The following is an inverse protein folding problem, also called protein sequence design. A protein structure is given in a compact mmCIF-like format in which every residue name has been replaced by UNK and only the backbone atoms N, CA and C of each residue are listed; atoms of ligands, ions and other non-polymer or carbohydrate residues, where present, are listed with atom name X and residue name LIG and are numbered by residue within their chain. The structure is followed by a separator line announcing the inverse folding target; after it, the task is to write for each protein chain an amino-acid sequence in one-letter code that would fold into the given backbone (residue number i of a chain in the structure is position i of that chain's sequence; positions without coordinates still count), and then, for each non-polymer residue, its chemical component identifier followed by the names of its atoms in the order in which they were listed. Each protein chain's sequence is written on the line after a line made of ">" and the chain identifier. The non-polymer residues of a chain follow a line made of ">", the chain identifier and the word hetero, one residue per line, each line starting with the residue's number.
data_IF_315481176381
#
_entry.id   IF_315481176381
#
_cell.length_a   1.000
_cell.length_b   1.000
_cell.length_c   1.000
_cell.angle_alpha   90.00
_cell.angle_beta   90.00
_cell.angle_gamma   90.00
#
_symmetry.space_group_name_H-M   'P 1'
#
loop_
_entity.id
_entity.type
_entity.pdbx_description
1 polymer ?
#
# COMPACT_ATOMS: atom_id res chain seq x y z
N UNK A 1 -59.58 14.08 27.68
CA UNK A 1 -60.67 13.59 27.08
C UNK A 1 -60.59 12.86 25.88
N UNK A 2 -60.40 11.72 25.89
CA UNK A 2 -61.73 11.19 25.47
C UNK A 2 -62.41 10.83 23.80
N UNK A 3 -62.03 9.62 23.21
CA UNK A 3 -62.70 8.13 23.17
C UNK A 3 -61.53 7.88 21.93
N UNK A 4 -61.46 6.80 21.78
CA UNK A 4 -61.86 5.59 20.80
C UNK A 4 -62.56 5.37 19.56
N UNK A 5 -62.10 4.27 18.83
CA UNK A 5 -62.42 2.53 18.75
C UNK A 5 -62.54 2.16 17.19
N UNK A 6 -61.94 0.97 17.49
CA UNK A 6 -62.49 0.01 16.52
C UNK A 6 -62.98 0.04 14.72
N UNK A 7 -62.79 -0.95 13.85
CA UNK A 7 -62.70 -2.40 14.00
C UNK A 7 -62.72 -2.51 12.63
N UNK A 8 -62.08 -4.36 12.86
CA UNK A 8 -62.13 -5.48 11.67
C UNK A 8 -62.70 -5.12 10.27
N UNK A 9 -62.42 -5.76 9.53
CA UNK A 9 -62.94 -6.87 8.85
C UNK A 9 -61.99 -7.83 7.75
N UNK A 10 -62.27 -8.95 8.15
CA UNK A 10 -61.72 -10.00 7.36
C UNK A 10 -62.95 -10.82 6.40
N UNK A 11 -62.09 -11.22 5.53
CA UNK A 11 -63.54 -11.89 4.59
C UNK A 11 -62.91 -13.66 3.94
N UNK A 12 -63.33 -14.46 4.26
CA UNK A 12 -63.29 -15.46 3.71
C UNK A 12 -63.69 -15.64 1.83
N UNK A 13 -63.15 -16.63 1.13
CA UNK A 13 -64.06 -17.50 0.21
C UNK A 13 -62.53 -18.75 -0.09
N UNK A 14 -63.16 -19.90 0.85
CA UNK A 14 -64.24 -20.95 0.16
C UNK A 14 -63.84 -21.50 -1.19
N UNK A 15 -63.32 -22.15 -1.34
CA UNK A 15 -63.47 -23.38 -2.24
C UNK A 15 -63.21 -24.93 -1.90
N UNK A 16 -64.70 -26.05 -2.05
CA UNK A 16 -64.38 -27.25 -1.18
C UNK A 16 -64.66 -28.26 -2.19
N UNK A 17 -63.77 -29.32 -1.80
CA UNK A 17 -63.63 -30.87 -2.10
C UNK A 17 -64.31 -31.25 -3.25
N UNK A 18 -64.10 -32.86 -3.79
CA UNK A 18 -63.82 -33.97 -2.82
C UNK A 18 -63.61 -34.67 -4.44
N UNK A 19 -63.04 -36.46 -4.73
CA UNK A 19 -62.80 -37.69 -3.33
C UNK A 19 -61.65 -38.58 -3.93
N UNK A 20 -61.07 -39.24 -2.41
CA UNK A 20 -60.59 -40.39 -2.52
C UNK A 20 -59.69 -40.92 -3.59
N UNK A 21 -58.72 -41.73 -3.79
CA UNK A 21 -58.09 -43.40 -3.87
C UNK A 21 -57.36 -43.55 -3.16
N UNK A 22 -57.89 -44.55 -1.90
CA UNK A 22 -56.28 -45.35 -1.19
C UNK A 22 -55.77 -46.37 -2.26
N UNK A 23 -54.20 -46.01 -1.90
CA UNK A 23 -53.26 -47.05 -2.13
C UNK A 23 -52.36 -47.18 -1.37
N UNK A 24 -51.72 -48.07 -0.15
CA UNK A 24 -51.15 -48.23 0.61
C UNK A 24 -50.22 -48.98 -0.26
N UNK A 25 -49.00 -48.96 0.60
CA UNK A 25 -47.65 -50.28 0.59
C UNK A 25 -46.41 -49.41 -0.70
N UNK A 26 -45.38 -48.72 -0.78
CA UNK A 26 -43.94 -49.12 -0.16
C UNK A 26 -42.82 -48.19 -0.17
N UNK A 27 -42.36 -48.16 0.97
CA UNK A 27 -41.30 -47.04 0.71
C UNK A 27 -39.85 -47.61 -0.20
N UNK A 28 -39.41 -46.57 -0.91
CA UNK A 28 -38.36 -46.48 -1.70
C UNK A 28 -38.41 -45.22 -2.08
N UNK A 29 -37.27 -44.19 -0.98
CA UNK A 29 -37.11 -42.91 -1.56
C UNK A 29 -36.04 -43.13 -2.81
N UNK A 30 -35.72 -42.50 -4.20
CA UNK A 30 -35.24 -41.91 -4.93
C UNK A 30 -34.35 -40.88 -4.51
N UNK A 31 -32.93 -41.80 -4.14
CA UNK A 31 -32.33 -40.02 -4.15
C UNK A 31 -32.34 -39.41 -5.24
N UNK A 32 -32.75 -37.85 -5.29
CA UNK A 32 -31.98 -36.83 -6.42
C UNK A 32 -30.73 -36.86 -6.35
N UNK A 33 -29.88 -37.28 -7.14
CA UNK A 33 -29.00 -36.73 -7.80
C UNK A 33 -29.38 -34.65 -8.17
N UNK A 34 -28.99 -33.79 -7.45
CA UNK A 34 -28.88 -32.69 -8.02
C UNK A 34 -27.76 -32.54 -8.32
N UNK A 35 -27.33 -32.75 -9.52
CA UNK A 35 -25.79 -31.90 -9.83
C UNK A 35 -25.64 -30.70 -9.66
N UNK A 36 -25.52 -30.11 -8.82
CA UNK A 36 -25.26 -28.66 -8.78
C UNK A 36 -23.94 -28.45 -9.23
N UNK A 37 -24.72 -28.07 -10.22
CA UNK A 37 -23.31 -27.07 -11.54
C UNK A 37 -22.73 -26.40 -10.45
N UNK A 38 -21.44 -26.31 -10.28
CA UNK A 38 -20.18 -25.73 -9.46
C UNK A 38 -20.50 -23.98 -10.26
N UNK A 39 -21.39 -23.52 -9.00
CA UNK A 39 -21.33 -21.84 -9.10
C UNK A 39 -19.63 -21.26 -9.87
N UNK A 40 -19.92 -20.40 -10.73
CA UNK A 40 -18.22 -19.62 -10.76
C UNK A 40 -18.17 -19.00 -9.67
N UNK A 41 -17.18 -19.77 -8.65
CA UNK A 41 -16.25 -18.59 -7.70
C UNK A 41 -16.46 -17.55 -8.49
N UNK A 42 -16.43 -16.54 -8.25
CA UNK A 42 -15.54 -14.83 -8.66
C UNK A 42 -14.76 -15.17 -8.09
N UNK A 43 -14.00 -15.59 -8.38
CA UNK A 43 -12.64 -15.69 -7.75
C UNK A 43 -11.87 -14.37 -8.04
N UNK A 44 -11.57 -13.26 -6.86
CA UNK A 44 -11.20 -11.89 -7.01
C UNK A 44 -10.00 -11.71 -7.67
N UNK A 45 -9.90 -10.58 -7.86
CA UNK A 45 -8.36 -10.63 -8.98
C UNK A 45 -7.01 -11.28 -7.83
N UNK A 46 -6.55 -11.94 -8.39
CA UNK A 46 -5.09 -12.29 -8.10
C UNK A 46 -4.21 -11.56 -7.45
N UNK A 47 -3.37 -11.30 -6.71
CA UNK A 47 -2.36 -10.61 -6.02
C UNK A 47 -1.70 -9.74 -7.73
N UNK A 48 -0.77 -11.00 -8.06
CA UNK A 48 -0.22 -10.34 -9.61
C UNK A 48 -0.85 -9.17 -10.23
N UNK A 49 -2.24 -9.59 -10.89
CA UNK A 49 -3.11 -9.04 -11.34
C UNK A 49 -3.52 -7.84 -10.35
N UNK A 50 -3.62 -7.34 -9.38
CA UNK A 50 -3.54 -6.63 -8.29
C UNK A 50 -2.15 -5.44 -8.65
N UNK A 51 -1.09 -6.30 -8.59
CA UNK A 51 -0.11 -5.53 -9.07
C UNK A 51 0.63 -5.00 -10.19
N UNK A 52 -0.16 -5.91 -11.24
CA UNK A 52 0.00 -5.22 -12.48
C UNK A 52 -1.25 -4.24 -12.66
N UNK A 53 -2.02 -3.91 -12.25
CA UNK A 53 -3.23 -2.98 -12.62
C UNK A 53 -2.77 -1.60 -11.95
N UNK A 54 -2.46 -1.86 -11.00
CA UNK A 54 -2.05 -0.28 -10.00
C UNK A 54 -0.97 0.26 -10.48
N UNK A 55 0.21 -0.65 -10.68
CA UNK A 55 1.49 -0.44 -11.46
C UNK A 55 1.16 0.34 -12.75
N UNK A 56 0.24 -0.19 -13.78
CA UNK A 56 -0.52 0.65 -15.01
C UNK A 56 -0.91 1.26 -14.52
N UNK A 57 -1.75 2.01 -13.67
CA UNK A 57 -2.56 2.94 -13.05
C UNK A 57 -1.22 4.19 -12.76
N UNK A 58 -0.13 3.80 -11.98
CA UNK A 58 0.82 4.62 -11.33
C UNK A 58 1.90 5.03 -12.80
N UNK A 59 2.02 4.43 -13.42
CA UNK A 59 2.38 4.20 -14.57
C UNK A 59 1.54 5.49 -16.03
N UNK A 60 0.90 5.51 -16.02
CA UNK A 60 0.03 6.42 -16.43
C UNK A 60 -0.26 7.71 -15.80
N UNK A 61 -0.28 7.93 -14.48
CA UNK A 61 -0.48 8.91 -13.52
C UNK A 61 0.84 9.29 -12.87
N UNK A 62 1.85 10.17 -13.83
CA UNK A 62 2.52 10.79 -13.29
C UNK A 62 2.96 12.12 -13.22
N UNK A 63 1.99 13.20 -13.71
CA UNK A 63 2.02 14.00 -13.68
C UNK A 63 1.35 14.76 -12.21
N UNK A 64 1.42 15.81 -11.58
CA UNK A 64 0.54 16.53 -10.68
C UNK A 64 -0.55 16.45 -11.08
N UNK A 65 -1.61 16.96 -11.88
CA UNK A 65 -2.33 17.57 -12.53
C UNK A 65 -2.91 15.84 -12.47
N UNK A 66 -2.95 15.02 -12.99
CA UNK A 66 -3.32 13.52 -13.33
C UNK A 66 -3.70 13.43 -11.50
N UNK A 67 -5.34 12.56 -11.76
CA UNK A 67 -6.44 12.13 -11.04
C UNK A 67 -5.75 10.71 -10.24
N UNK A 68 -4.50 10.71 -10.04
CA UNK A 68 -3.97 9.42 -8.87
C UNK A 68 -5.29 8.55 -8.17
N UNK A 69 -5.61 10.05 -7.18
CA UNK A 69 -6.25 8.99 -6.01
C UNK A 69 -7.65 8.57 -6.60
N UNK A 70 -8.59 9.20 -7.76
CA UNK A 70 -9.94 8.76 -8.34
C UNK A 70 -9.41 7.15 -9.33
N UNK A 71 -8.06 7.17 -10.03
CA UNK A 71 -8.39 5.90 -10.33
C UNK A 71 -7.67 4.61 -9.02
N UNK A 72 -7.54 4.99 -8.29
CA UNK A 72 -7.04 4.21 -7.28
C UNK A 72 -7.77 3.80 -6.16
N UNK A 73 -9.08 4.52 -6.62
CA UNK A 73 -10.16 4.35 -4.99
C UNK A 73 -10.81 3.22 -5.54
N UNK A 74 -11.07 2.28 -6.40
CA UNK A 74 -11.97 1.16 -7.15
C UNK A 74 -11.15 -0.35 -6.15
N UNK A 75 -9.60 0.49 -6.20
CA UNK A 75 -8.59 -0.45 -5.61
C UNK A 75 -8.25 -0.44 -4.04
N UNK A 76 -9.00 0.42 -3.18
CA UNK A 76 -9.49 0.34 -2.06
C UNK A 76 -9.60 -0.72 -0.73
N UNK A 77 -10.70 -1.59 -0.99
CA UNK A 77 -11.02 -2.52 -0.48
C UNK A 77 -9.88 -3.22 -0.53
N UNK A 78 -8.77 -3.78 -1.03
CA UNK A 78 -7.64 -4.66 -1.38
C UNK A 78 -6.49 -4.58 -1.10
N UNK A 79 -6.38 -3.00 -0.72
CA UNK A 79 -5.13 -2.78 0.02
C UNK A 79 -4.76 -3.30 1.21
N UNK A 80 -3.28 -3.86 1.28
CA UNK A 80 -2.72 -4.50 2.02
C UNK A 80 -0.96 -4.25 2.24
N UNK A 81 -0.60 -4.35 2.88
CA UNK A 81 0.85 -3.94 3.31
C UNK A 81 1.94 -4.91 1.99
N UNK A 82 1.48 -6.40 2.27
CA UNK A 82 2.03 -6.76 0.95
C UNK A 82 1.80 -6.74 -0.40
N UNK A 83 0.46 -5.99 -1.07
CA UNK A 83 0.25 -5.20 -2.11
C UNK A 83 0.97 -4.31 -2.50
N UNK A 84 1.01 -3.08 -1.21
CA UNK A 84 1.78 -2.04 -1.64
C UNK A 84 3.11 -1.98 -1.84
N UNK A 85 3.74 -2.68 -0.80
CA UNK A 85 5.64 -3.35 -1.31
C UNK A 85 5.56 -3.86 -2.17
N UNK A 86 4.59 -4.95 -3.18
CA UNK A 86 4.84 -5.33 -4.39
C UNK A 86 4.53 -4.39 -5.82
N UNK A 87 3.65 -3.57 -5.10
CA UNK A 87 3.40 -2.23 -6.43
C UNK A 87 4.78 -1.28 -6.18
N UNK A 88 4.88 -0.70 -5.15
CA UNK A 88 6.33 0.17 -4.81
C UNK A 88 7.44 -0.53 -5.75
N UNK A 89 7.92 -1.90 -5.43
CA UNK A 89 9.13 -2.84 -5.95
C UNK A 89 8.88 -2.78 -7.21
N UNK A 90 7.83 -3.05 -7.74
CA UNK A 90 7.56 -3.08 -9.45
C UNK A 90 7.84 -1.32 -10.29
N UNK A 91 6.98 -0.56 -9.09
CA UNK A 91 7.49 0.56 -9.57
C UNK A 91 8.22 1.46 -9.61
N UNK A 92 9.64 0.45 -9.02
CA UNK A 92 10.53 1.44 -8.66
C UNK A 92 11.37 2.87 -9.41
N UNK A 93 10.89 3.20 -10.53
CA UNK A 93 11.42 3.97 -11.58
C UNK A 93 10.40 5.14 -11.50
N UNK A 94 9.29 5.28 -11.02
CA UNK A 94 7.83 5.94 -10.94
C UNK A 94 7.77 6.96 -9.60
N UNK A 95 9.54 7.80 -9.03
CA UNK A 95 9.38 8.22 -7.87
C UNK A 95 8.05 9.16 -7.67
N UNK A 96 7.56 9.81 -8.18
CA UNK A 96 6.60 10.92 -8.07
C UNK A 96 5.41 9.84 -7.95
N UNK A 97 4.83 9.36 -8.70
CA UNK A 97 3.42 8.09 -9.01
C UNK A 97 3.64 7.39 -7.58
N UNK A 98 4.59 6.59 -7.24
CA UNK A 98 5.03 6.05 -5.79
C UNK A 98 4.83 6.76 -4.84
N UNK A 99 5.12 7.71 -4.44
CA UNK A 99 5.09 8.41 -3.61
C UNK A 99 3.24 9.17 -3.14
N UNK A 100 2.96 9.30 -4.05
CA UNK A 100 1.78 9.84 -4.47
C UNK A 100 0.60 8.30 -3.79
N UNK A 101 0.96 6.96 -4.34
CA UNK A 101 0.47 5.66 -4.58
C UNK A 101 0.30 5.70 -2.52
N UNK A 102 1.96 6.19 -1.80
CA UNK A 102 2.05 5.81 -0.86
C UNK A 102 1.28 6.35 0.10
N UNK A 103 0.89 7.91 -0.08
CA UNK A 103 0.07 8.86 0.40
C UNK A 103 -1.22 8.53 0.51
N UNK A 104 -1.86 7.65 -0.75
CA UNK A 104 -3.01 7.57 -0.78
C UNK A 104 -3.76 6.38 0.01
N UNK A 105 -2.44 5.52 0.36
CA UNK A 105 -2.68 4.05 0.70
C UNK A 105 -2.75 4.27 2.33
N UNK A 106 -1.78 5.53 3.22
CA UNK A 106 -1.82 5.88 4.43
C UNK A 106 -3.26 6.65 4.49
N UNK A 107 -3.92 6.94 3.51
CA UNK A 107 -4.92 7.65 3.82
C UNK A 107 -6.42 6.28 4.16
N UNK A 108 -6.38 5.38 3.43
CA UNK A 108 -7.31 4.58 3.79
C UNK A 108 -6.93 3.77 5.35
N UNK A 109 -8.76 3.88 5.94
CA UNK A 109 -8.86 3.88 7.06
C UNK A 109 -8.63 2.33 7.73
N UNK A 110 -7.88 2.52 9.07
CA UNK A 110 -7.04 0.99 9.22
C UNK A 110 -5.97 0.45 8.89
N UNK A 111 -5.40 1.23 7.23
CA UNK A 111 -4.17 0.55 6.88
C UNK A 111 -2.89 0.96 7.76
N UNK A 112 -2.00 0.47 8.06
CA UNK A 112 -1.03 1.27 8.51
C UNK A 112 0.06 0.85 7.50
N UNK A 113 1.28 1.56 6.99
CA UNK A 113 2.75 0.91 6.37
C UNK A 113 3.45 0.74 7.33
N UNK A 114 4.59 -0.67 7.01
CA UNK A 114 5.48 -1.32 7.50
C UNK A 114 6.88 -0.75 7.23
N UNK A 115 7.72 -0.96 8.15
CA UNK A 115 9.11 -0.58 7.68
C UNK A 115 9.76 -1.32 6.49
N UNK A 116 9.53 -1.95 5.87
CA UNK A 116 9.64 -2.08 4.69
C UNK A 116 9.29 -1.08 3.17
N UNK A 117 7.84 -1.09 3.65
CA UNK A 117 7.03 -0.03 2.60
C UNK A 117 7.98 1.12 2.50
N UNK A 118 8.30 1.51 4.49
CA UNK A 118 9.08 2.93 4.07
C UNK A 118 10.69 3.16 3.39
N UNK A 119 11.06 1.39 3.64
CA UNK A 119 12.88 1.48 3.23
C UNK A 119 12.48 1.41 1.57
N UNK A 120 11.39 0.59 1.03
CA UNK A 120 11.33 1.28 -0.77
C UNK A 120 11.37 1.80 -1.21
N UNK A 121 10.21 3.09 -0.76
CA UNK A 121 9.90 4.48 -1.11
C UNK A 121 10.83 5.52 -1.16
N UNK A 122 11.74 5.24 0.00
CA UNK A 122 13.06 6.07 0.14
C UNK A 122 14.20 5.36 -0.71
N UNK A 123 14.55 4.17 -0.73
CA UNK A 123 14.92 4.09 -2.18
C UNK A 123 14.71 4.07 -3.66
N UNK A 124 13.59 4.17 -3.63
CA UNK A 124 13.11 4.72 -5.16
C UNK A 124 13.35 6.14 -5.14
N UNK A 125 12.62 7.25 -4.58
CA UNK A 125 12.74 8.71 -4.13
C UNK A 125 14.40 8.63 -4.62
N UNK A 126 15.24 8.07 -3.80
CA UNK A 126 16.12 8.45 -3.84
C UNK A 126 17.43 8.00 -5.31
N UNK A 127 16.52 6.65 -5.93
CA UNK A 127 17.44 6.03 -6.90
C UNK A 127 16.45 7.23 -8.22
N UNK A 128 15.45 7.52 -8.13
CA UNK A 128 14.59 8.69 -9.17
C UNK A 128 15.12 10.37 -9.01
N UNK A 129 16.44 10.39 -7.91
CA UNK A 129 17.21 11.36 -7.40
C UNK A 129 15.72 12.63 -7.21
N UNK A 130 14.78 12.06 -6.86
CA UNK A 130 14.04 13.25 -6.20
C UNK A 130 13.93 13.80 -4.92
N UNK A 131 15.18 14.11 -4.64
CA UNK A 131 15.71 13.91 -3.48
C UNK A 131 15.04 15.73 -2.72
N UNK A 132 14.08 16.33 -3.24
CA UNK A 132 13.83 17.35 -2.46
C UNK A 132 11.94 16.60 -1.86
N UNK A 133 11.57 16.14 -2.66
CA UNK A 133 10.18 14.76 -2.27
C UNK A 133 10.57 14.08 -1.28
N UNK A 134 12.11 13.17 -1.05
CA UNK A 134 12.18 12.24 -0.63
C UNK A 134 12.63 13.32 1.21
N UNK A 135 13.46 14.63 1.50
CA UNK A 135 13.64 15.08 2.48
C UNK A 135 11.58 16.01 2.86
N UNK A 136 11.32 16.21 1.93
CA UNK A 136 9.72 16.41 3.03
C UNK A 136 9.25 15.71 3.08
N UNK A 137 9.09 14.34 2.50
CA UNK A 137 8.57 12.60 3.08
C UNK A 137 9.43 12.66 4.35
N UNK A 138 10.57 12.78 4.46
CA UNK A 138 11.29 12.01 5.94
C UNK A 138 10.97 13.33 7.44
N UNK A 139 10.90 14.56 6.63
CA UNK A 139 10.17 15.51 7.51
C UNK A 139 8.60 15.11 8.37
N UNK A 140 7.49 14.92 6.91
CA UNK A 140 6.27 14.62 7.41
C UNK A 140 6.55 13.04 8.66
N UNK A 141 7.29 12.29 8.18
CA UNK A 141 7.18 11.16 8.94
C UNK A 141 7.39 11.74 10.14
N UNK A 142 8.76 12.38 10.67
CA UNK A 142 9.44 12.47 11.67
C UNK A 142 8.09 13.95 12.73
N UNK A 143 7.82 14.40 11.95
CA UNK A 143 6.75 15.35 12.43
C UNK A 143 5.20 14.79 12.48
N UNK A 144 4.94 13.61 12.04
CA UNK A 144 3.38 12.85 12.02
C UNK A 144 3.91 11.84 13.46
N UNK A 145 5.37 11.40 13.66
CA UNK A 145 5.57 10.76 14.57
C UNK A 145 5.10 9.29 13.60
N UNK A 146 4.76 8.79 12.56
CA UNK A 146 4.42 7.47 12.43
C UNK A 146 5.22 7.06 11.62
N UNK A 147 7.00 7.24 11.92
CA UNK A 147 8.07 5.69 11.23
C UNK A 147 9.23 6.71 12.33
N UNK A 148 9.34 5.75 12.78
CA UNK A 148 10.89 5.74 13.05
C UNK A 148 11.78 6.11 12.70
N UNK A 149 12.67 7.13 12.19
CA UNK A 149 13.97 7.07 11.57
C UNK A 149 14.98 6.65 11.87
N UNK A 150 15.67 5.61 11.17
CA UNK A 150 16.77 5.11 11.78
C UNK A 150 18.31 5.53 10.86
N UNK A 151 19.46 4.76 11.16
CA UNK A 151 20.74 4.55 10.28
C UNK A 151 20.36 4.17 9.46
N UNK A 152 19.59 3.09 8.97
CA UNK A 152 19.57 2.49 7.63
C UNK A 152 18.94 3.28 6.49
N UNK A 153 18.08 3.62 6.95
CA UNK A 153 17.73 5.05 6.23
C UNK A 153 18.71 5.95 5.88
N UNK A 154 18.99 6.45 6.56
CA UNK A 154 20.25 7.51 5.65
C UNK A 154 20.93 6.66 4.75
N UNK A 155 21.41 5.79 5.14
CA UNK A 155 22.62 4.82 4.25
C UNK A 155 21.71 4.69 2.40
N UNK A 156 20.62 4.33 2.51
CA UNK A 156 19.71 4.66 1.41
C UNK A 156 19.83 5.62 1.17
N UNK A 157 20.30 6.69 1.51
CA UNK A 157 20.61 8.49 1.09
C UNK A 157 21.49 8.64 0.79
N UNK A 158 22.70 8.54 1.46
CA UNK A 158 24.33 8.08 1.20
C UNK A 158 24.22 7.63 -0.35
N UNK A 159 23.92 6.40 -0.32
CA UNK A 159 23.96 5.38 -1.38
C UNK A 159 23.72 6.14 -2.24
N UNK A 160 22.05 6.71 -2.39
CA UNK A 160 21.47 7.22 -3.54
C UNK A 160 22.05 9.20 -3.82
N UNK A 161 22.44 9.80 -3.56
CA UNK A 161 23.48 11.19 -3.57
C UNK A 161 24.64 10.10 -4.47
N UNK A 162 25.53 9.50 -3.33
CA UNK A 162 26.66 9.46 -4.21
C UNK A 162 26.65 8.47 -5.85
N UNK A 163 25.64 7.40 -5.58
CA UNK A 163 25.12 6.69 -7.22
C UNK A 163 24.66 8.28 -7.86
N UNK A 164 24.12 9.13 -7.55
CA UNK A 164 23.58 10.86 -8.43
C UNK A 164 24.94 11.66 -8.64
N UNK A 165 26.28 11.38 -8.28
CA UNK A 165 27.16 11.99 -8.18
C UNK A 165 27.48 13.45 -7.96
N UNK A 166 26.84 13.27 -6.56
CA UNK A 166 26.64 14.50 -5.28
C UNK A 166 27.64 14.17 -4.29
N UNK A 167 28.56 13.83 -4.05
CA UNK A 167 29.09 13.66 -2.77
C UNK A 167 29.09 14.46 -1.21
N UNK A 168 28.78 16.06 -1.40
CA UNK A 168 28.34 17.12 -0.68
C UNK A 168 27.18 16.64 -0.44
N UNK A 169 26.36 16.08 -0.93
CA UNK A 169 24.49 15.70 -0.59
C UNK A 169 24.94 14.99 0.37
N UNK A 170 25.44 13.68 0.03
CA UNK A 170 25.71 12.29 0.59
C UNK A 170 26.34 12.11 2.59
N UNK A 171 27.58 13.66 2.33
CA UNK A 171 27.90 14.12 3.58
C UNK A 171 26.86 15.03 4.40
N UNK A 172 26.25 15.74 3.39
CA UNK A 172 25.28 16.67 4.45
C UNK A 172 24.11 16.24 5.11
N UNK A 173 23.75 14.90 4.50
CA UNK A 173 23.28 13.94 5.00
C UNK A 173 23.54 13.16 6.29
N UNK A 174 24.80 13.16 6.22
CA UNK A 174 25.02 12.06 7.54
C UNK A 174 25.30 13.40 8.41
N UNK A 175 25.79 14.73 8.29
CA UNK A 175 25.50 15.68 9.45
C UNK A 175 24.22 16.15 10.24
N UNK A 176 22.98 15.96 9.11
CA UNK A 176 21.77 16.03 9.83
C UNK A 176 21.10 14.93 10.05
N UNK A 177 21.73 13.76 10.44
CA UNK A 177 20.89 13.08 11.19
C UNK A 177 20.28 12.98 12.47
N UNK A 178 21.19 14.17 13.39
CA UNK A 178 20.53 13.87 14.77
C UNK A 178 19.59 15.13 14.57
N UNK A 179 18.90 16.30 13.34
CA UNK A 179 17.47 16.73 13.00
C UNK A 179 16.48 15.64 13.00
N UNK A 180 16.97 14.72 12.55
CA UNK A 180 15.59 13.38 12.56
C UNK A 180 16.07 12.43 13.47
N UNK A 181 16.80 12.85 14.99
CA UNK A 181 16.97 11.93 16.26
C UNK A 181 17.82 10.68 16.22
N UNK A 182 18.65 10.55 15.38
CA UNK A 182 19.50 9.68 15.09
C UNK A 182 20.83 9.84 15.33
N UNK A 183 21.48 9.65 16.39
CA UNK A 183 22.89 9.98 16.85
C UNK A 183 24.01 9.10 15.94
N UNK A 184 24.41 10.12 15.08
CA UNK A 184 25.31 9.06 13.95
C UNK A 184 26.45 8.70 15.14
N UNK A 185 26.69 7.04 14.44
CA UNK A 185 28.13 6.59 15.00
C UNK A 185 28.93 5.80 14.15
N UNK A 186 30.24 5.17 14.37
CA UNK A 186 31.27 5.41 13.94
C UNK A 186 30.92 4.15 11.99
N UNK A 187 29.43 3.52 12.58
CA UNK A 187 29.31 2.04 11.70
C UNK A 187 27.90 3.35 10.12
N UNK A 188 27.52 4.24 10.63
CA UNK A 188 27.11 5.16 9.79
C UNK A 188 27.95 5.81 9.37
N UNK A 189 29.02 6.22 9.71
CA UNK A 189 30.60 7.37 9.07
C UNK A 189 31.05 5.92 8.05
N UNK A 190 31.44 4.86 8.68
CA UNK A 190 31.81 3.53 7.49
C UNK A 190 31.28 3.68 6.69
N UNK A 191 29.61 3.59 5.87
CA UNK A 191 28.78 3.41 5.31
C UNK A 191 28.51 4.61 4.36
N UNK A 192 28.72 5.76 5.08
CA UNK A 192 28.93 6.83 4.47
C UNK A 192 30.21 6.92 3.40
N UNK A 193 31.60 6.95 4.27
CA UNK A 193 32.70 6.29 3.34
C UNK A 193 32.78 5.23 2.61
N UNK A 194 32.04 4.39 2.97
CA UNK A 194 32.01 3.27 1.38
C UNK A 194 31.00 3.56 0.27
N UNK A 195 30.10 4.04 0.33
CA UNK A 195 29.34 4.92 -0.73
C UNK A 195 29.92 5.73 -1.25
N UNK A 196 30.78 6.55 -1.01
CA UNK A 196 31.75 7.39 -1.61
C UNK A 196 32.47 7.01 -2.09
N UNK A 197 33.42 6.16 -1.54
CA UNK A 197 34.81 5.42 -2.12
C UNK A 197 34.15 4.88 -3.10
N UNK A 198 33.05 3.62 -3.36
CA UNK A 198 32.64 2.92 -4.39
C UNK A 198 31.92 3.59 -5.55
N UNK A 199 31.91 4.85 -5.53
CA UNK A 199 31.54 5.85 -6.69
C UNK A 199 32.74 6.61 -7.07
N UNK A 200 33.84 6.24 -6.76
CA UNK A 200 35.09 6.98 -7.20
C UNK A 200 35.62 8.95 -5.84
N UNK A 201 34.48 9.20 -5.25
CA UNK A 201 34.60 10.28 -5.01
C UNK A 201 35.72 10.30 -3.58
N UNK A 202 36.82 9.76 -3.81
CA UNK A 202 37.99 9.57 -3.30
C UNK A 202 38.28 10.91 -2.30
N UNK A 203 38.30 11.97 -3.15
CA UNK A 203 38.72 13.14 -2.41
C UNK A 203 37.92 13.68 -1.57
N UNK A 204 35.99 13.90 -1.64
CA UNK A 204 35.34 14.31 -0.83
C UNK A 204 35.57 12.68 0.70
N UNK A 205 35.68 11.97 0.11
CA UNK A 205 35.53 11.12 1.60
C UNK A 205 37.31 11.49 2.41
N UNK A 206 38.13 11.18 2.11
CA UNK A 206 39.69 11.92 1.92
C UNK A 206 39.11 13.10 3.33
N UNK A 207 38.61 14.43 2.45
CA UNK A 207 38.53 15.26 3.03
C UNK A 207 37.72 15.88 4.23
N UNK A 208 36.28 14.49 4.33
CA UNK A 208 35.27 14.76 5.50
C UNK A 208 36.31 13.84 6.56
N UNK A 209 36.91 12.40 6.28
CA UNK A 209 37.82 11.62 7.33
C UNK A 209 38.61 12.48 8.30
N UNK A 210 39.23 13.56 7.45
CA UNK A 210 40.45 14.28 7.48
C UNK A 210 40.34 15.20 8.54
N UNK A 211 38.69 15.80 9.47
CA UNK A 211 38.16 16.48 9.57
C UNK A 211 37.77 16.30 10.98
#
# INVERSE_FOLDING_TARGET
>A
MTLSHMAFQSFFSKYKTLPSFFCTLVQHKPNYHIHSFPNPQVLGPSLPDLVNEISRVLSDHRYPHHDLELSLKPFSPQISTNLVEQVLKRCKNLGFSAHRFFLWAKSIPGFQHNDVSFHILVEILGSCKQFAILWDFLIEMRDSNSYVINGEIFWLIFKAYSRANLPDGAIRSFNRMDEFGVMPTVHDLDKLLYFLCKRKHLQQAQQFFDK
#
